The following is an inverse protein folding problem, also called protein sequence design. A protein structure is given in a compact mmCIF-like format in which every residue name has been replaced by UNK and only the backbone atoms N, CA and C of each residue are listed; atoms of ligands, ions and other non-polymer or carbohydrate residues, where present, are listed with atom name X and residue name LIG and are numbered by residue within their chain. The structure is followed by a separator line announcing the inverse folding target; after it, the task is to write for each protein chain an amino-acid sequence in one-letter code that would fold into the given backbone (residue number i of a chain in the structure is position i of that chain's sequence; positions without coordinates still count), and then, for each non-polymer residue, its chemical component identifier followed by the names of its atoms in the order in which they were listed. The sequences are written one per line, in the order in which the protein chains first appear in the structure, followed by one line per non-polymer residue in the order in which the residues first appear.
data_IF_680214270814
#
_entry.id   IF_680214270814
#
_cell.length_a   1.000
_cell.length_b   1.000
_cell.length_c   1.000
_cell.angle_alpha   90.00
_cell.angle_beta   90.00
_cell.angle_gamma   90.00
#
_symmetry.space_group_name_H-M   'P 1'
#
loop_
_entity.id
_entity.type
_entity.pdbx_description
1 polymer ?
#
# COMPACT_ATOMS: atom_id res chain seq x y z
N UNK A 1 5.94 14.93 24.76
CA UNK A 1 5.73 14.28 24.32
C UNK A 1 5.18 14.41 23.05
N UNK A 2 5.59 13.92 22.45
CA UNK A 2 5.13 14.08 21.08
C UNK A 2 4.06 13.41 21.05
N UNK A 3 3.45 13.32 20.42
CA UNK A 3 2.62 13.03 19.72
C UNK A 3 2.36 13.20 18.63
N UNK A 4 3.56 12.12 18.70
CA UNK A 4 3.93 11.65 17.00
C UNK A 4 2.15 10.85 16.95
N UNK A 5 2.58 11.02 15.53
CA UNK A 5 1.56 9.81 14.63
C UNK A 5 1.83 8.15 15.54
N UNK A 6 0.42 7.70 15.06
CA UNK A 6 0.86 6.37 15.14
C UNK A 6 1.66 5.83 14.27
N UNK A 7 2.54 5.07 14.28
CA UNK A 7 3.57 4.38 13.51
C UNK A 7 2.67 3.85 12.86
N UNK A 8 3.03 3.41 11.44
CA UNK A 8 2.53 2.59 10.30
C UNK A 8 3.64 1.56 9.85
N UNK A 9 3.23 0.63 9.40
CA UNK A 9 3.83 -0.65 9.13
C UNK A 9 5.24 -0.16 7.83
N UNK A 10 6.19 -0.61 8.05
CA UNK A 10 7.26 -0.95 6.97
C UNK A 10 6.79 -1.97 6.19
N UNK A 11 6.06 -2.41 5.58
CA UNK A 11 5.23 -3.62 4.99
C UNK A 11 4.01 -3.98 5.19
N UNK A 12 3.28 -4.47 3.86
CA UNK A 12 2.38 -5.03 3.94
C UNK A 12 2.32 -6.57 3.32
N UNK A 13 1.39 -7.04 3.77
CA UNK A 13 1.04 -8.87 3.62
C UNK A 13 -0.08 -8.85 3.64
N UNK A 14 -0.91 -8.56 4.73
CA UNK A 14 -2.47 -9.13 4.87
C UNK A 14 -3.00 -8.38 3.90
N UNK A 15 -4.36 -8.58 3.80
CA UNK A 15 -5.73 -7.98 3.27
C UNK A 15 -5.99 -7.38 4.07
N UNK A 16 -5.92 -7.11 5.37
CA UNK A 16 -6.08 -5.94 6.55
C UNK A 16 -5.05 -4.84 6.11
N UNK A 17 -3.58 -5.20 5.70
CA UNK A 17 -2.96 -4.04 5.61
C UNK A 17 -2.64 -3.37 4.68
N UNK A 18 -3.09 -4.06 3.27
CA UNK A 18 -3.38 -3.42 2.20
C UNK A 18 -4.77 -3.14 2.29
N UNK A 19 -6.11 -2.72 3.04
CA UNK A 19 -7.38 -2.45 2.88
C UNK A 19 -6.72 -1.04 3.57
N UNK A 20 -6.76 -1.24 4.72
CA UNK A 20 -6.12 0.30 5.75
C UNK A 20 -4.96 0.73 5.45
N UNK A 21 -4.65 0.89 4.81
CA UNK A 21 -3.07 1.50 4.04
C UNK A 21 -3.96 2.90 3.96
N UNK A 22 -3.49 4.03 4.18
CA UNK A 22 -4.75 5.19 3.45
C UNK A 22 -4.28 5.10 2.28
N UNK A 23 -5.01 6.44 1.43
CA UNK A 23 -4.87 6.66 0.50
C UNK A 23 -3.42 7.59 -0.13
N UNK A 24 -3.12 7.04 -1.23
CA UNK A 24 -1.60 7.66 -1.60
C UNK A 24 -0.35 6.80 -1.20
N UNK A 25 -0.89 5.53 -0.01
CA UNK A 25 0.48 4.71 0.02
C UNK A 25 1.02 4.09 -1.43
N UNK A 26 2.55 3.98 -1.44
CA UNK A 26 3.09 3.43 -2.53
C UNK A 26 3.87 2.59 -1.61
N UNK A 27 3.98 1.22 -2.08
CA UNK A 27 4.73 -0.31 -1.82
C UNK A 27 5.21 -0.57 -3.04
N UNK A 28 6.19 -1.40 -2.72
CA UNK A 28 6.89 -2.21 -3.47
C UNK A 28 7.59 -3.79 -3.57
N UNK A 29 7.80 -4.31 -4.61
CA UNK A 29 8.29 -5.64 -4.13
C UNK A 29 9.46 -5.85 -4.81
N UNK A 30 10.43 -6.30 -4.35
CA UNK A 30 11.79 -6.37 -5.14
C UNK A 30 12.08 -6.05 -6.88
N UNK A 31 10.79 -7.31 -7.53
CA UNK A 31 10.95 -7.40 -8.75
C UNK A 31 9.57 -6.63 -9.54
N UNK A 32 9.38 -6.02 -9.09
CA UNK A 32 7.78 -5.36 -9.51
C UNK A 32 7.86 -3.88 -9.78
N UNK A 33 6.79 -3.40 -10.49
CA UNK A 33 6.74 -1.59 -10.15
C UNK A 33 6.28 -1.64 -9.01
N UNK A 34 6.02 -0.34 -8.52
CA UNK A 34 5.76 0.24 -7.50
C UNK A 34 3.86 0.23 -7.58
N UNK A 35 3.13 0.00 -6.53
CA UNK A 35 1.76 0.19 -6.42
C UNK A 35 1.29 1.19 -5.64
N UNK A 36 0.40 2.08 -6.07
CA UNK A 36 0.24 3.31 -5.16
C UNK A 36 -1.47 2.93 -5.11
N UNK A 37 -1.88 3.42 -3.92
CA UNK A 37 -4.03 3.64 -3.51
C UNK A 37 -3.99 4.75 -3.86
N UNK A 38 -4.99 4.09 -4.26
CA UNK A 38 -5.82 5.53 -5.60
C UNK A 38 -7.23 5.17 -5.62
N UNK A 39 -8.16 5.78 -4.53
CA UNK A 39 -10.01 5.52 -4.97
C UNK A 39 -9.96 3.91 -4.32
N UNK A 40 -9.61 3.93 -3.64
CA UNK A 40 -9.73 2.35 -2.79
C UNK A 40 -8.83 1.36 -3.41
N UNK A 41 -8.21 1.35 -4.90
CA UNK A 41 -7.69 0.40 -5.64
C UNK A 41 -6.45 0.94 -5.37
N UNK A 42 -5.45 -0.59 -5.80
CA UNK A 42 -4.35 -0.67 -5.92
C UNK A 42 -3.87 -0.11 -7.32
N UNK A 43 -2.67 0.63 -7.82
CA UNK A 43 -2.99 0.74 -9.03
C UNK A 43 -1.02 0.55 -9.18
N UNK A 44 -0.35 -0.26 -10.50
CA UNK A 44 0.94 0.29 -10.63
C UNK A 44 0.97 0.41 -12.72
N UNK A 45 1.79 1.03 -13.02
CA UNK A 45 2.40 1.08 -14.51
C UNK A 45 2.59 -0.30 -15.30
N UNK A 46 2.28 -1.33 -14.41
CA UNK A 46 2.17 -2.49 -15.22
C UNK A 46 0.99 -2.87 -15.33
N UNK A 47 0.06 -2.76 -14.46
CA UNK A 47 -1.25 -3.17 -14.45
C UNK A 47 -2.20 -2.17 -15.11
N UNK A 48 -3.04 -2.58 -16.11
CA UNK A 48 -4.03 -2.00 -16.53
C UNK A 48 -5.30 -1.93 -15.81
N UNK A 49 -5.31 -2.61 -15.21
CA UNK A 49 -6.79 -2.50 -13.86
C UNK A 49 -6.21 -2.59 -12.88
N UNK A 50 -6.78 -1.97 -11.67
CA UNK A 50 -6.16 -1.75 -10.46
C UNK A 50 -6.74 -3.10 -9.57
N UNK A 51 -6.10 -3.45 -8.57
CA UNK A 51 -6.34 -4.61 -7.71
C UNK A 51 -6.90 -3.94 -6.28
N UNK A 52 -7.92 -4.85 -5.97
CA UNK A 52 -8.45 -4.93 -4.84
C UNK A 52 -7.51 -5.28 -3.14
N UNK A 53 -7.89 -5.34 -2.07
CA UNK A 53 -7.12 -5.64 -1.08
C UNK A 53 -6.45 -6.69 -1.12
N UNK A 54 -7.67 -7.61 -1.90
CA UNK A 54 -7.82 -9.36 -1.36
C UNK A 54 -6.47 -9.78 -2.30
N UNK A 55 -6.45 -8.80 -3.29
CA UNK A 55 -5.87 -9.37 -4.50
C UNK A 55 -4.17 -9.05 -4.53
N UNK A 56 -3.91 -8.20 -3.32
CA UNK A 56 -2.96 -7.96 -2.92
C UNK A 56 -2.22 -8.58 -1.69
N UNK A 57 -2.92 -9.31 -1.30
CA UNK A 57 -2.63 -10.14 -0.12
C UNK A 57 -1.92 -11.26 -0.81
N UNK A 58 -0.70 -12.05 0.08
CA UNK A 58 0.06 -13.02 -0.05
C UNK A 58 1.47 -12.30 -0.13
N UNK A 59 1.49 -11.13 -0.72
CA UNK A 59 3.06 -10.77 -1.58
C UNK A 59 3.61 -9.69 -0.55
N UNK A 60 4.32 -9.76 0.50
CA UNK A 60 5.01 -8.66 1.27
C UNK A 60 5.63 -7.73 0.19
N UNK A 61 5.13 -6.73 0.65
CA UNK A 61 5.84 -5.35 0.03
C UNK A 61 6.14 -3.98 1.03
N UNK A 62 7.39 -3.35 0.70
CA UNK A 62 7.68 -2.05 1.36
C UNK A 62 6.98 -1.29 1.10
N UNK A 63 6.93 -0.59 2.20
CA UNK A 63 6.47 0.95 2.18
C UNK A 63 7.71 2.00 1.76
N UNK A 64 6.96 2.50 0.68
CA UNK A 64 8.39 3.39 0.13
C UNK A 64 7.66 4.55 0.73
N UNK A 65 6.13 4.83 0.77
CA UNK A 65 5.50 5.85 1.20
C UNK A 65 4.36 6.01 1.88
N UNK A 66 4.20 6.74 2.73
CA UNK A 66 2.67 6.31 3.82
C UNK A 66 2.37 7.42 3.15
N UNK A 67 0.94 6.93 2.49
CA UNK A 67 -0.19 7.80 2.22
C UNK A 67 -0.79 8.92 3.40
N UNK A 68 -1.52 10.19 2.67
CA UNK A 68 -2.08 10.78 3.89
C UNK A 68 -3.64 10.69 3.48
N UNK A 69 -4.10 9.71 3.15
CA UNK A 69 -5.56 9.73 3.55
C UNK A 69 -6.61 10.11 2.40
N UNK A 70 -5.64 10.59 1.50
CA UNK A 70 -6.13 11.65 0.47
C UNK A 70 -6.43 11.13 -0.88
#
# INVERSE_FOLDING_TARGET
MTNAKPAHPEVLETEADYQNAPEGTIVACDDSPPWHKFDSAWLSTAAYEGNNAKNMTGIIREVLRWGDGE
#
